data_IF_427746100823
#
_entry.id   IF_427746100823
#
_cell.length_a   1.000
_cell.length_b   1.000
_cell.length_c   1.000
_cell.angle_alpha   90.00
_cell.angle_beta   90.00
_cell.angle_gamma   90.00
#
_symmetry.space_group_name_H-M   'P 1'
#
loop_
_entity.id
_entity.type
_entity.pdbx_description
1 polymer ?
#
# COMPACT_ATOMS: atom_id res chain seq x y z
N UNK A 1 -5.35 -26.88 -19.58
CA UNK A 1 -4.67 -25.10 -20.24
C UNK A 1 -5.92 -24.08 -19.47
N UNK A 2 -7.35 -24.59 -19.29
CA UNK A 2 -8.51 -23.67 -18.62
C UNK A 2 -8.18 -23.50 -17.39
N UNK A 3 -8.28 -24.67 -16.56
CA UNK A 3 -7.97 -25.20 -15.28
C UNK A 3 -6.96 -24.02 -14.30
N UNK A 4 -5.88 -23.87 -15.29
CA UNK A 4 -4.32 -23.29 -14.84
C UNK A 4 -4.66 -21.92 -15.37
N UNK A 5 -5.30 -21.28 -16.15
CA UNK A 5 -6.13 -19.77 -16.15
C UNK A 5 -6.66 -19.49 -15.19
N UNK A 6 -7.64 -20.46 -14.46
CA UNK A 6 -8.40 -19.82 -13.89
C UNK A 6 -7.80 -19.86 -12.22
N UNK A 7 -6.86 -20.85 -11.60
CA UNK A 7 -5.64 -21.15 -10.99
C UNK A 7 -5.31 -19.52 -10.70
N UNK A 8 -4.56 -19.35 -11.73
CA UNK A 8 -3.55 -18.20 -11.88
C UNK A 8 -4.39 -17.29 -11.64
N UNK A 9 -6.06 -16.83 -12.34
CA UNK A 9 -6.91 -15.89 -11.88
C UNK A 9 -7.01 -15.60 -10.75
N UNK A 10 -7.80 -16.43 -9.66
CA UNK A 10 -8.05 -16.55 -8.03
C UNK A 10 -6.95 -16.36 -7.67
N UNK A 11 -5.94 -16.76 -7.94
CA UNK A 11 -4.21 -16.64 -6.85
C UNK A 11 -4.24 -14.83 -7.29
N UNK A 12 -4.02 -14.53 -8.62
CA UNK A 12 -3.86 -13.07 -8.84
C UNK A 12 -4.87 -11.93 -7.98
N UNK A 13 -6.22 -12.11 -8.02
CA UNK A 13 -7.52 -11.34 -7.61
C UNK A 13 -7.03 -11.71 -6.22
N UNK A 14 -7.01 -12.70 -5.14
CA UNK A 14 -6.89 -13.17 -3.81
C UNK A 14 -6.08 -12.79 -3.41
N UNK A 15 -4.60 -12.42 -4.28
CA UNK A 15 -3.48 -11.56 -3.61
C UNK A 15 -3.50 -9.96 -3.82
N UNK A 16 -4.59 -9.41 -4.84
CA UNK A 16 -4.54 -7.60 -4.76
C UNK A 16 -5.90 -7.84 -3.45
N UNK A 17 -6.54 -8.32 -2.83
CA UNK A 17 -7.67 -8.45 -1.83
C UNK A 17 -6.63 -8.35 -0.16
N UNK A 18 -5.77 -9.35 -0.46
CA UNK A 18 -5.10 -9.16 0.59
C UNK A 18 -3.86 -8.09 0.37
N UNK A 19 -3.68 -7.38 -0.39
CA UNK A 19 -2.85 -5.92 -0.38
C UNK A 19 -4.13 -4.76 0.06
N UNK A 20 -4.44 -4.85 0.68
CA UNK A 20 -5.59 -4.17 1.84
C UNK A 20 -5.07 -3.82 2.40
N UNK A 21 -4.02 -4.35 3.29
CA UNK A 21 -3.15 -4.20 4.53
C UNK A 21 -2.74 -2.19 4.94
N UNK A 22 -2.35 -2.09 3.23
CA UNK A 22 -1.54 -0.96 4.32
C UNK A 22 -2.94 0.43 4.45
N UNK A 23 -4.29 0.42 4.02
CA UNK A 23 -5.53 1.08 4.44
C UNK A 23 -5.75 0.45 6.52
N UNK A 24 -5.53 -0.81 6.60
CA UNK A 24 -5.18 -1.12 8.20
C UNK A 24 -4.19 -0.62 8.70
N UNK A 25 -3.05 -0.48 8.24
CA UNK A 25 -2.18 0.09 9.21
C UNK A 25 -1.74 1.39 9.36
N UNK A 26 -2.69 2.02 8.41
CA UNK A 26 -3.19 3.64 8.46
C UNK A 26 -3.94 4.42 9.59
N UNK A 27 -5.17 3.63 9.34
CA UNK A 27 -5.99 3.25 10.35
C UNK A 27 -5.55 2.99 11.96
N UNK A 28 -4.83 1.92 11.91
CA UNK A 28 -4.24 1.65 13.11
C UNK A 28 -3.20 2.96 13.59
N UNK A 29 -2.16 4.00 12.37
CA UNK A 29 -1.93 4.78 13.10
C UNK A 29 -2.39 5.69 13.43
N UNK A 30 -3.57 6.13 13.06
CA UNK A 30 -4.45 7.39 13.16
C UNK A 30 -5.41 6.96 15.20
N UNK A 31 -5.62 5.28 15.03
CA UNK A 31 -6.10 5.24 16.39
C UNK A 31 -5.32 5.29 17.32
N UNK A 32 -3.91 5.23 17.45
CA UNK A 32 -2.68 5.12 17.92
C UNK A 32 -2.28 6.41 18.56
N UNK A 33 -3.12 7.84 17.41
CA UNK A 33 -2.62 9.20 18.58
C UNK A 33 -4.45 9.54 19.65
N UNK A 34 -5.34 8.57 19.45
CA UNK A 34 -6.52 8.49 20.35
C UNK A 34 -5.99 7.80 21.69
N UNK A 35 -5.47 6.98 21.78
CA UNK A 35 -5.07 5.90 22.75
C UNK A 35 -4.11 6.91 24.31
N UNK A 36 -3.37 8.09 23.33
CA UNK A 36 -3.02 8.69 24.60
C UNK A 36 -1.14 8.34 25.25
N UNK A 37 -1.24 7.13 25.37
CA UNK A 37 0.12 6.80 25.69
C UNK A 37 1.74 7.62 25.42
N UNK A 38 2.37 7.93 26.14
CA UNK A 38 3.55 8.71 25.37
C UNK A 38 4.37 8.01 24.68
N UNK A 39 5.20 8.40 23.77
CA UNK A 39 6.09 8.30 23.28
C UNK A 39 7.24 7.28 23.35
N UNK A 40 7.25 5.91 22.82
CA UNK A 40 8.42 4.72 23.36
C UNK A 40 7.53 4.00 24.32
N UNK A 41 6.53 4.16 24.73
CA UNK A 41 6.31 3.01 25.85
C UNK A 41 5.11 1.74 24.90
N UNK A 42 5.17 1.04 25.89
CA UNK A 42 4.67 -0.24 25.64
C UNK A 42 3.47 -0.22 24.11
N UNK A 43 2.82 0.43 24.68
CA UNK A 43 1.86 0.54 23.17
C UNK A 43 2.25 1.15 22.18
N UNK A 44 2.64 2.48 22.17
CA UNK A 44 3.89 2.93 20.93
C UNK A 44 4.17 1.96 20.20
N UNK A 45 5.15 0.88 20.75
CA UNK A 45 6.27 0.18 20.31
C UNK A 45 5.05 -0.49 19.63
N UNK A 46 4.54 -1.10 20.43
CA UNK A 46 3.53 -2.33 19.60
C UNK A 46 2.62 -1.81 18.75
N UNK A 47 2.26 -0.52 18.39
CA UNK A 47 2.13 -0.23 17.14
C UNK A 47 2.95 0.38 16.14
N UNK A 48 4.10 0.21 16.56
CA UNK A 48 5.03 0.89 15.69
C UNK A 48 5.64 -0.92 14.99
N UNK A 49 5.89 -1.92 16.18
CA UNK A 49 5.80 -2.95 15.25
C UNK A 49 4.65 -3.71 14.33
N UNK A 50 3.76 -3.35 14.47
CA UNK A 50 2.97 -3.78 13.65
C UNK A 50 2.49 -3.48 12.39
N UNK A 51 3.23 -1.84 12.37
CA UNK A 51 3.28 -1.32 10.64
C UNK A 51 4.38 -1.80 10.07
N UNK A 52 5.46 -1.78 11.15
CA UNK A 52 7.23 -1.99 10.84
C UNK A 52 7.17 -3.30 10.09
N UNK A 53 6.93 -4.49 10.34
CA UNK A 53 6.75 -6.31 10.21
C UNK A 53 5.75 -6.36 9.08
N UNK A 54 5.17 -5.34 7.96
CA UNK A 54 4.21 -5.33 7.34
C UNK A 54 5.26 -4.87 5.81
N UNK A 55 5.88 -4.36 5.96
CA UNK A 55 6.66 -3.97 4.25
C UNK A 55 7.01 -5.64 3.86
N UNK A 56 7.46 -6.52 4.81
CA UNK A 56 8.03 -7.81 3.92
C UNK A 56 6.59 -8.94 3.30
N UNK A 57 5.84 -8.69 3.70
CA UNK A 57 4.35 -9.16 3.08
C UNK A 57 3.54 -8.17 1.80
N UNK A 58 4.57 -7.04 2.10
CA UNK A 58 3.64 -6.35 0.73
C UNK A 58 4.47 -6.75 -0.48
N UNK A 59 6.12 -6.78 -0.28
CA UNK A 59 7.02 -7.30 -1.36
C UNK A 59 6.54 -8.51 -2.16
N UNK A 60 6.52 -9.63 -1.10
CA UNK A 60 5.97 -11.07 -1.23
C UNK A 60 4.94 -10.58 -2.51
N UNK A 61 3.31 -9.74 -2.09
CA UNK A 61 2.35 -9.89 -2.59
C UNK A 61 2.48 -9.10 -3.59
N UNK A 62 3.67 -8.10 -4.36
CA UNK A 62 3.52 -7.55 -5.22
C UNK A 62 4.48 -7.95 -5.80
N UNK A 63 5.22 -9.04 -6.08
CA UNK A 63 5.97 -10.02 -6.51
C UNK A 63 5.26 -10.91 -6.97
N UNK A 64 4.41 -11.63 -6.27
CA UNK A 64 2.94 -12.61 -6.72
C UNK A 64 2.28 -11.90 -7.74
N UNK A 65 1.22 -10.78 -7.46
CA UNK A 65 1.22 -10.07 -8.54
C UNK A 65 1.80 -9.40 -10.06
N UNK A 66 3.40 -9.22 -10.09
CA UNK A 66 4.09 -9.47 -11.04
C UNK A 66 3.73 -10.56 -11.93
N UNK A 67 4.40 -11.91 -10.82
CA UNK A 67 4.82 -12.93 -11.54
C UNK A 67 3.23 -13.55 -11.92
N UNK A 68 2.23 -13.62 -11.39
CA UNK A 68 0.83 -14.30 -11.57
C UNK A 68 0.22 -13.05 -13.09
N UNK A 69 0.16 -11.99 -12.75
CA UNK A 69 0.01 -11.14 -13.86
C UNK A 69 0.61 -11.58 -15.39
N UNK A 70 2.37 -11.80 -15.50
CA UNK A 70 3.19 -12.37 -16.31
C UNK A 70 2.32 -13.69 -16.86
N UNK A 71 2.74 -14.28 -15.78
CA UNK A 71 2.09 -15.84 -16.29
C UNK A 71 0.54 -15.79 -16.80
N UNK A 72 0.03 -15.32 -16.52
CA UNK A 72 -1.25 -14.60 -17.16
C UNK A 72 -1.31 -14.36 -18.82
N UNK A 73 -0.65 -13.36 -18.82
CA UNK A 73 -0.49 -12.93 -20.29
C UNK A 73 -0.02 -14.10 -21.14
N UNK A 74 1.11 -14.64 -20.97
CA UNK A 74 1.79 -15.47 -21.96
C UNK A 74 0.97 -16.64 -21.87
N UNK A 75 0.43 -17.37 -20.73
CA UNK A 75 -0.34 -18.79 -20.62
C UNK A 75 -2.31 -18.67 -21.75
N UNK A 76 -2.35 -16.94 -22.21
CA UNK A 76 -3.12 -16.63 -23.12
C UNK A 76 -2.43 -16.89 -24.38
N UNK A 77 -1.16 -16.81 -24.59
CA UNK A 77 -0.96 -16.66 -26.16
C UNK A 77 -0.80 -15.00 -26.35
N UNK A 78 -0.84 -14.25 -24.85
CA UNK A 78 -0.79 -12.56 -25.69
C UNK A 78 0.89 -12.53 -25.24
N UNK A 79 0.85 -11.21 -26.94
CA UNK A 79 2.60 -11.46 -26.37
C UNK A 79 2.56 -10.00 -25.49
N UNK A 80 3.96 -10.43 -25.12
CA UNK A 80 4.43 -9.30 -24.04
C UNK A 80 4.34 -7.58 -24.81
N UNK A 81 4.27 -7.37 -25.80
CA UNK A 81 3.69 -6.27 -26.22
C UNK A 81 2.67 -5.31 -25.80
N UNK A 82 1.36 -6.66 -25.79
CA UNK A 82 0.00 -6.46 -25.09
C UNK A 82 -0.19 -5.13 -23.29
N UNK A 83 1.50 -5.22 -23.17
CA UNK A 83 1.59 -4.49 -21.60
C UNK A 83 1.88 -3.11 -22.21
N UNK A 84 2.45 -3.04 -23.31
CA UNK A 84 2.65 -1.48 -23.80
C UNK A 84 1.58 -1.02 -24.94
N UNK A 85 1.01 -1.82 -25.50
CA UNK A 85 -0.03 -1.62 -26.71
C UNK A 85 -1.64 -1.17 -25.52
N UNK A 86 -1.73 -1.58 -24.89
CA UNK A 86 -2.68 -1.90 -23.57
C UNK A 86 -2.47 -1.13 -22.42
N UNK A 87 -3.22 0.03 -22.50
CA UNK A 87 -2.86 1.64 -21.43
C UNK A 87 -3.40 0.88 -20.40
N UNK A 88 -4.27 0.11 -19.76
CA UNK A 88 -4.87 -0.09 -18.79
C UNK A 88 -3.41 -1.15 -18.13
N UNK A 89 -3.31 -2.00 -18.83
CA UNK A 89 -2.04 -2.98 -18.36
C UNK A 89 -0.85 -2.52 -18.39
N UNK A 90 -0.29 -1.54 -19.35
CA UNK A 90 1.22 -0.29 -19.32
C UNK A 90 0.87 0.19 -17.73
N UNK A 91 -0.24 0.90 -17.80
CA UNK A 91 -0.39 1.73 -16.79
C UNK A 91 0.30 1.07 -15.12
N UNK A 92 -1.26 -0.47 -15.30
CA UNK A 92 -0.96 -1.20 -14.06
C UNK A 92 0.53 -1.23 -13.82
N UNK A 93 1.23 -1.90 -14.46
CA UNK A 93 2.54 -2.64 -14.46
C UNK A 93 3.49 -0.74 -13.75
N UNK A 94 3.47 -0.12 -14.17
CA UNK A 94 4.03 1.44 -14.19
C UNK A 94 3.52 1.76 -12.40
N UNK A 95 2.32 1.61 -12.15
CA UNK A 95 2.09 1.76 -10.59
C UNK A 95 2.59 0.60 -9.70
N UNK A 96 2.42 -0.33 -10.52
CA UNK A 96 2.88 -1.55 -9.43
C UNK A 96 4.32 -1.71 -9.53
N UNK A 97 5.37 -0.68 -10.25
CA UNK A 97 6.74 -0.40 -10.16
C UNK A 97 6.98 1.05 -9.24
N UNK A 98 6.18 1.32 -9.41
CA UNK A 98 6.01 2.82 -8.43
C UNK A 98 5.64 2.25 -6.99
N UNK A 99 4.84 1.52 -6.55
CA UNK A 99 4.48 0.70 -5.33
C UNK A 99 5.88 0.00 -4.75
N UNK A 100 6.79 -0.80 -5.55
CA UNK A 100 7.85 -1.14 -5.34
C UNK A 100 9.22 -0.32 -4.42
N UNK A 101 9.27 1.06 -5.93
CA UNK A 101 10.23 1.55 -5.00
C UNK A 101 9.82 2.56 -3.97
N UNK A 102 8.23 2.63 -3.62
CA UNK A 102 7.84 3.69 -2.18
C UNK A 102 8.41 2.68 -0.78
N UNK A 103 8.04 1.09 -1.35
CA UNK A 103 8.43 0.36 -0.67
C UNK A 103 9.38 0.15 0.10
N UNK A 104 10.40 -0.18 -1.00
CA UNK A 104 12.16 -0.04 -0.90
C UNK A 104 12.48 1.31 -0.11
N UNK A 105 12.03 2.27 -0.61
CA UNK A 105 12.47 3.79 0.21
C UNK A 105 11.88 3.23 1.69
N UNK A 106 10.95 3.33 1.78
CA UNK A 106 10.05 3.31 3.18
C UNK A 106 10.85 1.84 4.36
N UNK A 107 11.02 0.72 3.72
CA UNK A 107 12.13 -0.49 4.17
C UNK A 107 13.27 0.24 4.16
N UNK A 108 14.37 0.60 3.39
CA UNK A 108 15.72 0.64 3.46
C UNK A 108 16.36 1.81 3.91
N UNK A 109 15.25 3.29 3.47
CA UNK A 109 15.69 4.26 4.04
C UNK A 109 14.89 4.76 5.23
N UNK A 110 13.92 4.92 5.52
CA UNK A 110 12.46 5.63 6.15
C UNK A 110 12.54 4.66 7.58
N UNK A 111 12.09 3.56 7.93
CA UNK A 111 12.16 2.41 8.97
C UNK A 111 13.51 3.05 9.78
N UNK A 112 14.52 2.29 9.01
CA UNK A 112 15.95 2.08 9.91
C UNK A 112 15.88 3.53 10.67
N UNK A 113 16.17 4.94 9.92
CA UNK A 113 16.07 6.07 10.59
C UNK A 113 15.37 6.38 12.16
N UNK A 114 14.20 6.02 11.66
CA UNK A 114 12.85 5.55 12.90
C UNK A 114 13.18 4.84 13.89
N UNK A 115 13.67 3.49 13.68
CA UNK A 115 14.11 2.60 14.97
C UNK A 115 15.82 3.24 15.17
N UNK A 116 16.97 3.90 15.26
CA UNK A 116 17.95 4.32 15.32
C UNK A 116 17.85 5.59 16.30
N UNK A 117 16.50 6.54 15.90
CA UNK A 117 16.07 7.03 17.13
C UNK A 117 15.49 6.55 17.79
N UNK A 118 14.43 5.33 17.94
CA UNK A 118 14.05 4.98 19.35
C UNK A 118 15.13 4.03 20.22
N UNK A 119 16.35 3.64 19.49
CA UNK A 119 17.12 2.92 20.20
C UNK A 119 18.12 4.54 20.82
N UNK A 120 18.13 5.30 20.27
CA UNK A 120 19.00 6.25 21.11
C UNK A 120 18.34 6.94 22.30
N UNK A 121 16.65 6.89 22.22
CA UNK A 121 15.76 7.54 22.93
C UNK A 121 15.66 6.83 24.33
N UNK A 122 15.96 7.79 25.58
CA UNK A 122 15.71 7.61 26.91
C UNK A 122 14.44 7.25 27.62
N UNK A 123 14.56 6.98 28.34
CA UNK A 123 12.79 7.01 29.35
C UNK A 123 12.97 7.79 30.45
N UNK A 124 12.03 9.41 30.22
CA UNK A 124 11.17 9.46 28.90
C UNK A 124 11.90 10.11 27.90
N UNK A 125 11.49 10.08 26.72
CA UNK A 125 11.86 10.86 25.26
C UNK A 125 12.00 12.18 25.31
N UNK A 126 12.97 12.68 24.89
CA UNK A 126 13.01 14.27 25.27
C UNK A 126 12.72 14.67 23.80
N UNK A 127 12.04 16.34 23.89
CA UNK A 127 11.19 16.74 23.13
C UNK A 127 11.92 16.65 21.66
N UNK A 128 13.15 17.02 21.40
CA UNK A 128 13.66 16.96 20.31
C UNK A 128 13.46 15.83 19.31
N UNK A 129 14.07 14.80 20.37
CA UNK A 129 13.84 13.24 19.84
C UNK A 129 12.51 12.90 19.36
N UNK A 130 11.32 13.55 19.61
CA UNK A 130 10.34 12.94 19.92
C UNK A 130 9.33 13.87 18.85
N UNK A 131 9.76 15.10 18.63
CA UNK A 131 9.87 15.86 17.08
C UNK A 131 10.32 15.12 15.58
N UNK A 132 11.48 15.01 15.94
CA UNK A 132 12.01 14.32 14.71
C UNK A 132 11.45 12.69 14.35
N UNK A 133 10.98 12.09 15.46
CA UNK A 133 10.36 10.99 15.53
C UNK A 133 9.15 11.07 14.54
N UNK A 134 8.10 12.01 14.85
CA UNK A 134 7.04 12.43 14.61
C UNK A 134 6.82 12.64 13.12
N UNK A 135 7.89 13.72 12.84
CA UNK A 135 8.33 14.19 11.22
C UNK A 135 8.61 13.01 10.58
N UNK A 136 9.17 11.53 10.48
CA UNK A 136 9.55 10.89 9.87
C UNK A 136 8.73 9.57 9.78
N UNK A 137 7.55 9.96 11.39
CA UNK A 137 6.05 9.28 10.75
C UNK A 137 5.47 9.49 10.27
N UNK A 138 5.02 10.53 10.08
CA UNK A 138 4.34 11.41 9.33
C UNK A 138 4.66 11.35 7.59
N UNK A 139 6.07 11.63 7.25
CA UNK A 139 6.65 11.05 6.07
C UNK A 139 6.02 9.35 6.07
N UNK A 140 6.57 8.20 6.88
CA UNK A 140 5.57 7.47 6.30
C UNK A 140 4.29 7.39 5.79
N UNK A 141 3.55 7.70 7.06
CA UNK A 141 2.27 8.06 6.90
C UNK A 141 1.55 8.40 5.73
N UNK A 142 2.40 9.43 4.75
CA UNK A 142 1.85 10.20 3.95
C UNK A 142 2.49 9.32 2.95
N UNK A 143 3.04 8.85 2.71
CA UNK A 143 3.71 7.58 1.37
C UNK A 143 2.89 6.20 2.01
N UNK A 144 2.46 5.65 2.68
CA UNK A 144 1.63 4.86 2.91
C UNK A 144 -0.05 5.32 2.55
N UNK A 145 -0.31 6.37 2.43
CA UNK A 145 -1.65 6.77 1.87
C UNK A 145 -1.30 7.05 0.30
N UNK A 146 -0.23 7.29 -0.12
CA UNK A 146 0.28 7.43 -1.37
C UNK A 146 0.19 5.91 -2.09
N UNK A 147 0.75 4.85 -1.24
CA UNK A 147 0.68 3.64 -1.98
C UNK A 147 -0.67 3.05 -2.04
N UNK A 148 -1.39 3.44 -1.13
CA UNK A 148 -2.89 2.95 -1.20
C UNK A 148 -3.76 3.39 -2.47
N UNK A 149 -3.43 4.75 -2.54
CA UNK A 149 -3.92 5.27 -3.86
C UNK A 149 -3.87 4.34 -5.04
N UNK A 150 -2.59 3.73 -5.14
CA UNK A 150 -2.13 3.45 -6.35
C UNK A 150 -2.15 1.92 -5.92
N UNK A 151 -2.43 1.61 -5.28
CA UNK A 151 -3.13 -0.06 -5.11
C UNK A 151 -4.30 -0.22 -5.39
N UNK A 152 -5.61 0.77 -4.88
CA UNK A 152 -6.74 0.79 -5.15
C UNK A 152 -7.01 1.05 -6.51
N UNK A 153 -6.18 1.97 -7.02
CA UNK A 153 -6.14 2.43 -8.58
C UNK A 153 -5.57 1.20 -9.73
N UNK A 154 -4.54 -0.03 -8.91
CA UNK A 154 -4.49 -0.86 -9.75
C UNK A 154 -4.79 -1.70 -10.11
N UNK A 155 -5.90 -1.78 -8.90
CA UNK A 155 -7.08 -2.97 -8.65
C UNK A 155 -8.01 -2.18 -9.43
N UNK A 156 -8.64 -0.93 -9.91
CA UNK A 156 -9.67 -0.64 -10.75
C UNK A 156 -8.88 -1.03 -11.82
N UNK A 157 -7.93 -0.57 -12.61
CA UNK A 157 -7.28 -0.82 -13.41
C UNK A 157 -7.09 -2.24 -14.14
N UNK A 158 -7.40 -3.47 -13.56
CA UNK A 158 -7.10 -4.34 -13.16
C UNK A 158 -8.66 -4.82 -13.75
N UNK A 159 -9.97 -4.24 -13.21
CA UNK A 159 -11.56 -4.29 -13.71
C UNK A 159 -11.60 -4.23 -15.04
N UNK A 160 -11.07 -3.09 -15.58
CA UNK A 160 -11.07 -2.09 -16.76
C UNK A 160 -10.27 -3.12 -17.68
N UNK A 161 -9.57 -4.32 -17.70
CA UNK A 161 -8.56 -4.97 -18.82
C UNK A 161 -9.62 -5.85 -19.01
N UNK A 162 -11.17 -5.84 -17.90
CA UNK A 162 -11.79 -7.31 -18.20
C UNK A 162 -13.07 -6.67 -19.11
N UNK A 163 -13.69 -5.37 -18.62
CA UNK A 163 -14.80 -4.63 -18.94
C UNK A 163 -14.38 -2.95 -19.12
N UNK A 164 -13.88 -2.54 -20.09
CA UNK A 164 -13.27 -1.53 -20.08
C UNK A 164 -14.35 -0.74 -19.53
N UNK A 165 -13.86 0.46 -18.77
CA UNK A 165 -14.77 1.86 -18.48
C UNK A 165 -14.92 2.86 -19.30
N UNK A 166 -15.94 3.90 -19.06
CA UNK A 166 -16.22 4.98 -20.28
C UNK A 166 -15.02 6.19 -18.84
N UNK A 167 -14.11 6.89 -19.65
CA UNK A 167 -13.40 7.54 -19.19
C UNK A 167 -13.29 8.59 -17.96
N UNK A 168 -15.04 9.36 -17.94
CA UNK A 168 -15.64 9.68 -16.97
C UNK A 168 -15.78 9.01 -15.87
N UNK A 169 -16.32 8.36 -16.02
CA UNK A 169 -16.08 6.95 -14.69
C UNK A 169 -14.98 6.82 -14.55
N UNK A 170 -14.26 6.26 -14.93
CA UNK A 170 -12.68 6.01 -14.36
C UNK A 170 -12.47 7.25 -13.86
N UNK A 171 -12.45 8.52 -14.62
CA UNK A 171 -12.04 9.55 -13.65
C UNK A 171 -12.37 10.20 -12.28
N UNK A 172 -14.15 9.94 -12.52
CA UNK A 172 -14.71 9.82 -11.18
C UNK A 172 -14.06 8.68 -9.99
N UNK A 173 -14.23 7.75 -10.57
CA UNK A 173 -13.57 6.03 -9.42
C UNK A 173 -12.03 6.72 -9.21
N UNK A 174 -11.26 7.25 -9.95
CA UNK A 174 -10.19 7.45 -9.62
C UNK A 174 -9.97 8.71 -8.62
N UNK A 175 -10.88 9.81 -8.65
CA UNK A 175 -11.70 11.06 -7.46
C UNK A 175 -12.04 10.77 -6.12
N UNK A 176 -12.63 9.81 -6.18
CA UNK A 176 -13.44 8.85 -5.42
C UNK A 176 -12.69 8.12 -4.41
N UNK A 177 -10.91 7.69 -5.14
CA UNK A 177 -10.48 6.79 -4.34
C UNK A 177 -8.99 7.91 -3.58
N UNK A 178 -8.91 8.83 -4.20
CA UNK A 178 -8.03 10.11 -4.02
C UNK A 178 -9.14 10.57 -2.28
N UNK A 179 -10.04 10.83 -2.53
CA UNK A 179 -10.83 11.43 -1.74
C UNK A 179 -10.87 10.36 -0.24
N UNK A 180 -11.12 8.98 -0.39
CA UNK A 180 -11.37 8.08 0.42
C UNK A 180 -9.74 8.01 0.99
N UNK A 181 -8.58 7.72 0.43
CA UNK A 181 -7.58 7.60 0.60
C UNK A 181 -6.98 9.17 1.60
N UNK A 182 -7.42 9.94 1.05
CA UNK A 182 -6.82 11.53 1.84
C UNK A 182 -7.99 11.48 3.19
N UNK A 183 -9.09 10.83 3.52
CA UNK A 183 -9.99 10.74 4.52
C UNK A 183 -9.48 9.64 5.42
N UNK A 184 -9.34 8.60 4.76
CA UNK A 184 -8.52 7.47 5.82
C UNK A 184 -7.52 7.80 6.50
N UNK A 185 -6.74 8.75 5.39
CA UNK A 185 -5.24 9.49 6.25
C UNK A 185 -5.22 10.53 7.49
N UNK A 186 -6.52 11.63 7.33
CA UNK A 186 -6.81 12.41 8.14
C UNK A 186 -7.44 12.46 9.22
N UNK A 187 -8.33 11.24 8.99
CA UNK A 187 -9.25 10.91 9.90
C UNK A 187 -9.40 9.77 10.75
N UNK A 188 -10.04 9.27 11.94
CA UNK A 188 -10.29 7.89 11.87
C UNK A 188 -11.89 7.59 11.50
N UNK A 189 -12.03 6.62 10.31
CA UNK A 189 -12.85 6.25 10.07
C UNK A 189 -13.53 4.61 10.97
N UNK A 190 -14.54 5.10 11.66
CA UNK A 190 -14.90 3.83 12.61
C UNK A 190 -15.67 3.30 12.18
N UNK A 191 -16.46 3.46 10.72
CA UNK A 191 -16.89 2.82 9.88
C UNK A 191 -16.48 1.89 8.89
N UNK A 192 -15.22 2.13 8.64
CA UNK A 192 -14.34 2.28 7.21
C UNK A 192 -14.58 2.61 6.20
N UNK A 193 -15.68 3.02 6.08
CA UNK A 193 -16.10 3.93 4.64
C UNK A 193 -16.50 5.24 5.37
N UNK A 194 -17.14 6.07 6.59
CA UNK A 194 -17.61 6.83 7.16
C UNK A 194 -16.86 7.38 8.62
#
# INVERSE_FOLDING_TARGET
MNSLIQTLKVIHIVNAILMAWPYYALVAGNQRARLGPPLGDRTDTYFENIVKNRVIPCFVFQATALVTGLALVLVRGLGVDVLVKNPALGLKLGLGFLITVLLSYVHFSLQPRIDALFAQAGNPVSADVASRIGALRLRRTRLASVCLFVVLTVSMLGVQVWIPFPVWLTSLLAIATAVFVWRAYKTATPYGWV
#
